data_IF_234612984427
#
_entry.id   IF_234612984427
#
_cell.length_a   1.000
_cell.length_b   1.000
_cell.length_c   1.000
_cell.angle_alpha   90.00
_cell.angle_beta   90.00
_cell.angle_gamma   90.00
#
_symmetry.space_group_name_H-M   'P 1'
#
loop_
_entity.id
_entity.type
_entity.pdbx_description
1 polymer ?
#
# COMPACT_ATOMS: atom_id res chain seq x y z
N UNK A 1 7.85 32.20 -39.38
CA UNK A 1 6.21 32.03 -38.35
C UNK A 1 6.23 31.16 -38.14
N UNK A 2 5.99 30.77 -36.25
CA UNK A 2 6.33 29.65 -35.59
C UNK A 2 4.66 29.61 -35.13
N UNK A 3 3.97 28.46 -35.75
CA UNK A 3 2.90 28.29 -34.95
C UNK A 3 3.21 27.40 -33.52
N UNK A 4 3.55 28.11 -32.56
CA UNK A 4 3.23 27.59 -31.23
C UNK A 4 1.74 27.70 -30.77
N UNK A 5 1.03 26.97 -30.17
CA UNK A 5 -0.40 26.97 -29.59
C UNK A 5 -1.13 25.51 -30.30
N UNK A 6 -1.85 24.62 -29.29
CA UNK A 6 -2.56 24.73 -28.46
C UNK A 6 -2.87 23.64 -27.26
N UNK A 7 -1.28 23.05 -26.84
CA UNK A 7 -1.67 21.84 -25.83
C UNK A 7 -0.74 22.36 -24.16
N UNK A 8 -0.66 23.83 -24.58
CA UNK A 8 -0.05 24.03 -23.22
C UNK A 8 -1.12 24.98 -22.26
N UNK A 9 -2.04 24.77 -22.72
CA UNK A 9 -3.41 25.48 -21.62
C UNK A 9 -3.95 24.07 -20.91
N UNK A 10 -4.34 23.06 -21.39
CA UNK A 10 -5.09 21.71 -20.78
C UNK A 10 -4.62 21.55 -19.29
N UNK A 11 -3.01 21.62 -18.98
CA UNK A 11 -2.16 21.35 -18.05
C UNK A 11 -2.12 21.97 -16.87
N UNK A 12 -2.90 23.28 -16.99
CA UNK A 12 -2.37 24.31 -16.19
C UNK A 12 -3.98 24.47 -15.61
N UNK A 13 -4.66 23.99 -15.78
CA UNK A 13 -6.12 24.48 -15.17
C UNK A 13 -6.77 22.96 -14.56
N UNK A 14 -5.29 22.29 -13.87
CA UNK A 14 -5.42 21.00 -12.96
C UNK A 14 -4.49 21.26 -11.92
N UNK A 15 -4.07 22.56 -11.91
CA UNK A 15 -3.35 22.76 -10.68
C UNK A 15 -3.26 23.92 -9.68
N UNK A 16 -4.55 24.84 -9.79
CA UNK A 16 -4.67 25.62 -9.18
C UNK A 16 -6.30 25.63 -8.92
N UNK A 17 -6.24 24.55 -7.61
CA UNK A 17 -7.29 24.48 -6.74
C UNK A 17 -6.75 24.66 -5.83
N UNK A 18 -5.40 25.69 -5.57
CA UNK A 18 -5.07 26.46 -4.52
C UNK A 18 -6.31 26.87 -3.51
N UNK A 19 -7.52 26.33 -2.87
CA UNK A 19 -8.88 26.79 -2.34
C UNK A 19 -8.21 27.85 -1.26
N UNK A 20 -8.00 29.23 -1.93
CA UNK A 20 -8.16 30.38 -1.06
C UNK A 20 -9.68 30.82 -1.94
N UNK A 21 -10.54 30.25 -2.36
CA UNK A 21 -11.97 30.47 -2.24
C UNK A 21 -12.26 31.53 -0.88
N UNK A 22 -12.27 32.62 -1.14
CA UNK A 22 -12.67 33.46 0.41
C UNK A 22 -14.27 32.51 0.23
N UNK A 23 -14.87 32.00 1.06
CA UNK A 23 -16.24 31.66 1.84
C UNK A 23 -17.27 33.23 2.15
N UNK A 24 -17.60 33.77 1.08
CA UNK A 24 -18.78 34.30 0.88
C UNK A 24 -19.99 34.28 -0.19
N UNK A 25 -20.79 33.79 0.58
CA UNK A 25 -22.45 33.51 -0.13
C UNK A 25 -22.67 32.41 -0.96
N UNK A 26 -21.87 31.18 -0.30
CA UNK A 26 -23.01 29.59 -0.53
C UNK A 26 -23.36 29.54 1.08
N UNK A 27 -25.03 30.27 1.00
CA UNK A 27 -25.89 29.96 2.25
C UNK A 27 -25.22 28.23 2.73
N UNK A 28 -25.07 28.63 4.39
CA UNK A 28 -24.72 27.34 5.18
C UNK A 28 -25.72 26.45 4.57
N UNK A 29 -25.11 25.59 3.82
CA UNK A 29 -26.12 23.97 3.63
C UNK A 29 -25.65 23.03 4.91
N UNK A 30 -26.77 22.71 6.09
CA UNK A 30 -26.41 22.27 7.15
C UNK A 30 -26.25 20.71 6.33
N UNK A 31 -25.27 20.40 7.09
CA UNK A 31 -24.69 18.69 6.49
C UNK A 31 -25.84 17.67 6.73
N UNK A 32 -26.54 18.01 7.67
CA UNK A 32 -28.35 17.32 7.98
C UNK A 32 -28.92 17.09 6.46
N UNK A 33 -28.90 18.45 5.57
CA UNK A 33 -30.09 18.24 4.50
C UNK A 33 -29.67 17.29 3.26
N UNK A 34 -28.36 17.08 3.24
CA UNK A 34 -27.86 15.96 2.55
C UNK A 34 -27.71 14.42 2.76
N UNK A 35 -27.95 14.25 3.58
CA UNK A 35 -28.15 12.72 4.43
C UNK A 35 -29.06 11.71 3.28
N UNK A 36 -28.68 10.99 2.62
CA UNK A 36 -29.66 9.87 1.66
C UNK A 36 -30.04 8.78 2.77
N UNK A 37 -29.74 8.43 3.94
CA UNK A 37 -30.36 7.95 4.90
C UNK A 37 -30.49 8.53 6.02
N UNK A 38 -31.76 7.68 6.81
CA UNK A 38 -32.72 7.83 8.37
C UNK A 38 -31.48 7.70 9.12
N UNK A 39 -31.24 8.99 10.77
CA UNK A 39 -29.88 8.74 11.21
C UNK A 39 -30.48 10.05 12.59
N UNK A 40 -30.02 8.99 13.22
CA UNK A 40 -29.53 7.78 13.63
C UNK A 40 -30.89 6.38 13.16
N UNK A 41 -29.89 4.89 13.04
CA UNK A 41 -30.96 3.95 11.97
C UNK A 41 -31.27 3.04 12.87
N UNK A 42 -31.07 3.80 14.30
CA UNK A 42 -31.79 2.44 15.43
C UNK A 42 -31.93 2.93 16.64
N UNK A 43 -32.21 2.23 17.90
CA UNK A 43 -32.37 2.52 18.94
C UNK A 43 -31.46 1.97 19.64
N UNK A 44 -30.27 0.80 19.74
CA UNK A 44 -29.38 0.16 20.15
C UNK A 44 -28.77 1.08 21.01
N UNK A 45 -28.14 0.39 22.57
CA UNK A 45 -27.34 1.12 23.22
C UNK A 45 -26.01 1.88 21.84
N UNK A 46 -25.67 0.98 21.27
CA UNK A 46 -24.30 1.25 20.39
C UNK A 46 -24.87 2.74 19.17
N UNK A 47 -26.14 2.83 18.90
CA UNK A 47 -26.18 3.88 18.29
C UNK A 47 -26.35 5.07 18.66
N UNK A 48 -25.80 5.03 19.98
CA UNK A 48 -25.98 6.10 20.37
C UNK A 48 -24.19 6.31 20.42
N UNK A 49 -23.23 5.70 20.34
CA UNK A 49 -22.10 5.66 20.16
C UNK A 49 -21.72 6.25 18.61
N UNK A 50 -22.72 5.34 17.23
CA UNK A 50 -22.43 6.11 16.15
C UNK A 50 -22.97 7.48 16.08
N UNK A 51 -23.91 7.93 16.48
CA UNK A 51 -24.45 9.53 16.73
C UNK A 51 -23.29 10.11 17.02
N UNK A 52 -22.64 9.74 18.34
CA UNK A 52 -21.32 10.59 18.52
C UNK A 52 -20.78 10.60 18.02
N UNK A 53 -20.24 9.63 17.45
CA UNK A 53 -18.84 9.35 15.98
C UNK A 53 -19.51 10.15 14.59
N UNK A 54 -20.85 10.55 14.06
CA UNK A 54 -21.07 11.12 13.19
C UNK A 54 -21.01 12.71 14.00
N UNK A 55 -21.69 12.96 15.03
CA UNK A 55 -20.99 14.42 15.77
C UNK A 55 -19.53 15.29 15.65
N UNK A 56 -18.79 14.24 16.33
CA UNK A 56 -17.04 14.32 16.62
C UNK A 56 -16.28 14.46 15.67
N UNK A 57 -16.42 13.14 14.51
CA UNK A 57 -15.97 13.30 13.23
C UNK A 57 -16.41 13.47 12.16
N UNK A 58 -17.55 13.72 11.71
CA UNK A 58 -18.23 14.00 11.04
C UNK A 58 -18.32 12.90 9.83
N UNK A 59 -18.25 11.40 9.89
CA UNK A 59 -18.47 10.64 9.84
C UNK A 59 -19.69 9.87 10.22
N UNK A 60 -20.44 9.30 9.01
CA UNK A 60 -21.82 8.75 9.09
C UNK A 60 -21.54 7.09 9.00
N UNK A 61 -21.82 6.63 10.18
CA UNK A 61 -21.87 5.08 10.18
C UNK A 61 -23.04 4.79 9.38
N UNK A 62 -23.22 3.97 8.27
CA UNK A 62 -24.52 3.28 7.70
C UNK A 62 -24.65 1.99 7.30
N UNK A 63 -25.29 1.00 8.58
CA UNK A 63 -25.49 -0.17 8.41
C UNK A 63 -26.61 -1.09 8.38
N UNK A 64 -27.75 -0.03 7.81
CA UNK A 64 -29.16 -0.39 7.30
C UNK A 64 -29.17 0.10 6.21
N UNK A 65 -30.16 -0.88 5.00
CA UNK A 65 -30.91 -0.40 3.77
C UNK A 65 -29.81 0.21 3.08
N UNK A 66 -28.36 -0.51 3.17
CA UNK A 66 -27.95 -0.06 2.03
C UNK A 66 -27.96 -1.31 0.99
N UNK A 67 -28.02 -0.87 -0.09
CA UNK A 67 -27.73 -1.74 -1.05
C UNK A 67 -26.97 -1.46 -3.00
N UNK A 68 -27.48 -2.18 -3.36
CA UNK A 68 -26.48 -1.96 -4.72
C UNK A 68 -26.74 -0.72 -5.45
N UNK A 69 -27.32 0.19 -5.14
CA UNK A 69 -27.46 1.46 -5.88
C UNK A 69 -26.59 2.68 -5.04
N UNK A 70 -26.31 2.46 -4.24
CA UNK A 70 -25.92 2.89 -2.97
C UNK A 70 -23.88 2.48 -3.46
N UNK A 71 -23.50 1.57 -3.84
CA UNK A 71 -22.46 0.56 -3.97
C UNK A 71 -21.90 0.89 -5.15
N UNK A 72 -23.26 0.59 -6.26
CA UNK A 72 -22.50 1.13 -7.67
C UNK A 72 -23.18 2.45 -8.07
N UNK A 73 -22.69 3.61 -8.04
CA UNK A 73 -22.80 5.05 -8.47
C UNK A 73 -22.00 5.14 -9.52
N UNK A 74 -23.11 6.40 -10.81
CA UNK A 74 -22.45 6.48 -11.55
C UNK A 74 -21.19 6.59 -12.29
N UNK A 75 -20.78 7.71 -11.20
CA UNK A 75 -18.80 8.17 -11.14
C UNK A 75 -18.03 6.69 -10.93
N UNK A 76 -18.32 5.82 -10.90
CA UNK A 76 -17.42 4.58 -10.06
C UNK A 76 -18.07 3.40 -11.26
N UNK A 77 -18.76 2.98 -12.53
CA UNK A 77 -19.31 2.45 -12.71
C UNK A 77 -19.45 2.52 -14.83
N UNK A 78 -18.42 2.49 -15.24
CA UNK A 78 -18.17 2.37 -16.46
C UNK A 78 -17.98 1.06 -16.97
N UNK A 79 -18.39 0.39 -18.08
CA UNK A 79 -17.67 -0.61 -18.72
C UNK A 79 -18.91 -2.02 -18.84
N UNK A 80 -18.80 -2.91 -19.66
CA UNK A 80 -19.14 -4.45 -19.82
C UNK A 80 -18.41 -5.08 -18.49
N UNK A 81 -17.40 -4.84 -18.15
CA UNK A 81 -16.18 -5.67 -17.36
C UNK A 81 -15.98 -5.10 -15.68
N UNK A 82 -17.01 -4.30 -15.66
CA UNK A 82 -16.80 -3.04 -14.48
C UNK A 82 -17.76 -4.25 -13.58
N UNK A 83 -16.85 -3.85 -12.32
CA UNK A 83 -17.80 -4.44 -10.93
C UNK A 83 -18.65 -4.13 -10.81
N UNK A 84 -19.89 -4.77 -10.27
CA UNK A 84 -21.10 -4.61 -10.00
C UNK A 84 -21.57 -5.47 -8.75
N UNK A 85 -21.71 -4.58 -7.52
CA UNK A 85 -21.19 -4.76 -5.77
C UNK A 85 -22.60 -4.76 -5.10
N UNK A 86 -22.77 -5.73 -4.65
CA UNK A 86 -24.12 -6.26 -4.20
C UNK A 86 -23.41 -6.53 -2.26
N UNK A 87 -24.51 -6.43 -1.51
CA UNK A 87 -23.83 -6.74 -0.52
C UNK A 87 -25.26 -7.39 0.23
N UNK A 88 -25.17 -8.04 1.41
CA UNK A 88 -26.08 -8.20 2.45
C UNK A 88 -26.27 -7.24 3.77
N UNK A 89 -27.15 -7.06 4.35
CA UNK A 89 -27.38 -6.36 5.89
C UNK A 89 -26.96 -7.40 6.62
N UNK A 90 -25.90 -6.46 7.39
CA UNK A 90 -26.05 -7.14 9.31
C UNK A 90 -26.68 -7.27 9.78
N UNK A 91 -26.17 -7.93 10.99
CA UNK A 91 -26.98 -7.76 12.57
C UNK A 91 -26.76 -7.41 13.24
N UNK A 92 -27.34 -7.51 14.69
CA UNK A 92 -27.22 -6.65 15.56
C UNK A 92 -25.53 -6.83 16.37
N UNK A 93 -25.45 -7.87 16.28
CA UNK A 93 -24.04 -8.40 17.18
C UNK A 93 -23.06 -8.13 16.19
N UNK A 94 -23.42 -8.33 14.77
CA UNK A 94 -22.06 -7.96 13.70
C UNK A 94 -21.70 -6.44 13.83
N UNK A 95 -23.03 -5.76 14.16
CA UNK A 95 -22.31 -4.18 14.46
C UNK A 95 -21.41 -4.18 15.37
N UNK A 96 -21.35 -4.63 16.41
CA UNK A 96 -20.29 -4.15 17.55
C UNK A 96 -19.20 -4.71 17.26
N UNK A 97 -18.74 -6.16 15.91
CA UNK A 97 -17.65 -6.40 15.65
C UNK A 97 -16.60 -4.92 15.21
N UNK A 98 -17.68 -4.43 13.71
CA UNK A 98 -17.38 -3.58 12.69
C UNK A 98 -17.17 -2.93 13.94
N UNK A 99 -17.91 -2.07 14.75
CA UNK A 99 -17.33 -0.53 15.51
C UNK A 99 -16.08 -1.38 16.75
N UNK A 100 -16.27 -2.38 17.17
CA UNK A 100 -14.67 -2.09 17.73
C UNK A 100 -13.50 -1.72 16.93
N UNK A 101 -13.37 -2.76 16.02
CA UNK A 101 -12.35 -2.58 14.68
C UNK A 101 -12.62 -1.00 13.99
N UNK A 102 -13.34 -0.24 13.97
CA UNK A 102 -13.67 1.02 13.44
C UNK A 102 -12.96 2.26 14.39
N UNK A 103 -13.41 1.90 16.02
CA UNK A 103 -12.82 3.10 17.08
C UNK A 103 -11.53 2.20 17.40
N UNK A 104 -10.85 1.05 17.32
CA UNK A 104 -9.38 0.71 17.61
C UNK A 104 -9.15 1.21 16.60
N UNK A 105 -8.86 0.80 15.31
CA UNK A 105 -7.79 0.80 14.42
C UNK A 105 -8.23 2.26 13.33
N UNK A 106 -9.23 2.39 13.06
CA UNK A 106 -9.76 4.13 12.42
C UNK A 106 -9.29 5.06 12.85
N UNK A 107 -10.95 5.17 13.69
CA UNK A 107 -10.35 6.39 14.58
C UNK A 107 -9.38 6.54 16.17
N UNK A 108 -8.66 5.33 16.52
CA UNK A 108 -7.55 5.41 17.53
C UNK A 108 -6.39 5.65 16.62
N UNK A 109 -6.41 6.21 15.38
CA UNK A 109 -5.05 6.37 14.81
C UNK A 109 -5.19 8.12 14.41
N UNK A 110 -5.97 9.02 14.65
CA UNK A 110 -6.34 9.81 14.13
C UNK A 110 -6.70 11.20 15.33
N UNK A 111 -6.34 12.14 15.64
CA UNK A 111 -7.07 13.45 16.11
C UNK A 111 -8.71 13.91 15.86
N UNK A 112 -9.37 13.54 16.72
CA UNK A 112 -10.86 14.39 15.95
C UNK A 112 -10.72 15.82 16.56
N UNK A 113 -9.68 16.12 16.99
CA UNK A 113 -9.77 17.82 17.13
C UNK A 113 -8.73 18.39 16.06
N UNK A 114 -8.10 17.47 15.22
CA UNK A 114 -7.30 17.62 13.85
C UNK A 114 -8.42 17.97 12.41
N UNK A 115 -8.26 18.87 12.18
CA UNK A 115 -9.62 19.25 10.62
C UNK A 115 -9.15 18.46 9.57
N UNK A 116 -7.47 18.20 9.40
CA UNK A 116 -7.09 17.66 8.55
C UNK A 116 -7.25 15.76 8.59
N UNK A 117 -7.42 15.46 9.67
CA UNK A 117 -7.22 14.06 10.09
C UNK A 117 -8.61 13.49 9.84
N UNK A 118 -10.04 14.58 10.37
CA UNK A 118 -11.40 14.83 10.26
C UNK A 118 -11.73 14.49 8.23
N UNK A 119 -11.17 15.72 7.94
CA UNK A 119 -11.08 15.33 6.39
C UNK A 119 -10.58 14.09 5.51
N UNK A 120 -9.78 13.29 6.47
CA UNK A 120 -9.49 12.31 5.61
C UNK A 120 -10.57 10.67 5.57
N UNK A 121 -11.64 10.82 6.63
CA UNK A 121 -12.76 9.79 6.75
C UNK A 121 -13.84 10.61 5.23
N UNK A 122 -14.57 9.33 5.46
CA UNK A 122 -15.29 9.14 4.17
C UNK A 122 -16.46 9.97 4.72
N UNK A 123 -17.84 10.61 3.74
CA UNK A 123 -18.64 11.15 4.42
C UNK A 123 -19.22 10.15 5.26
N UNK A 124 -19.60 8.55 3.91
CA UNK A 124 -20.35 7.57 4.97
C UNK A 124 -19.28 6.35 4.96
N UNK A 125 -19.70 5.95 6.12
CA UNK A 125 -19.00 4.20 6.13
C UNK A 125 -19.57 3.24 6.33
N UNK A 126 -20.48 2.41 5.12
CA UNK A 126 -21.15 1.48 4.97
C UNK A 126 -20.15 0.14 5.72
N UNK A 127 -21.24 -0.67 6.71
CA UNK A 127 -21.52 -1.69 7.60
C UNK A 127 -22.03 -2.11 6.69
N UNK A 128 -21.79 -3.47 5.94
CA UNK A 128 -22.46 -4.57 4.92
C UNK A 128 -21.66 -5.53 4.91
N UNK A 129 -22.60 -6.70 4.78
CA UNK A 129 -21.83 -8.39 4.88
C UNK A 129 -21.72 -8.87 3.35
N UNK A 130 -20.66 -9.72 3.16
CA UNK A 130 -20.86 -10.13 1.93
C UNK A 130 -20.65 -9.41 0.38
N UNK A 131 -20.00 -8.08 0.86
CA UNK A 131 -19.53 -7.19 -0.60
C UNK A 131 -18.81 -8.06 -1.37
N UNK A 132 -19.66 -7.92 -2.39
CA UNK A 132 -18.94 -8.88 -3.60
C UNK A 132 -19.58 -8.43 -5.25
N UNK A 133 -18.32 -8.69 -6.18
CA UNK A 133 -18.57 -8.68 -7.10
C UNK A 133 -20.01 -9.43 -7.88
N UNK A 134 -20.91 -9.01 -8.46
CA UNK A 134 -22.08 -10.04 -9.32
C UNK A 134 -21.96 -9.15 -10.54
N UNK A 135 -20.77 -9.25 -11.26
CA UNK A 135 -20.99 -8.80 -13.05
C UNK A 135 -19.87 -9.69 -13.13
N UNK A 136 -20.98 -10.82 -14.15
CA UNK A 136 -20.37 -12.26 -14.54
C UNK A 136 -19.33 -11.75 -15.64
N UNK A 137 -19.01 -11.10 -16.17
CA UNK A 137 -18.34 -10.23 -17.49
C UNK A 137 -17.31 -9.98 -16.10
N UNK A 138 -17.23 -10.04 -15.20
CA UNK A 138 -15.48 -9.31 -14.35
C UNK A 138 -14.71 -9.90 -14.10
N UNK A 139 -13.57 -10.04 -13.94
CA UNK A 139 -12.50 -10.70 -13.65
C UNK A 139 -12.17 -10.88 -12.27
N UNK A 140 -13.34 -10.18 -11.35
CA UNK A 140 -13.31 -10.23 -10.07
C UNK A 140 -14.65 -10.98 -9.78
N UNK A 141 -15.41 -11.71 -10.64
CA UNK A 141 -16.93 -11.85 -10.28
C UNK A 141 -16.93 -12.90 -9.00
N UNK A 142 -18.28 -12.86 -8.24
CA UNK A 142 -18.03 -13.73 -6.95
C UNK A 142 -16.72 -13.00 -6.23
N UNK A 143 -15.80 -12.30 -6.25
CA UNK A 143 -14.82 -12.20 -5.29
C UNK A 143 -15.05 -11.03 -4.23
N UNK A 144 -15.49 -11.69 -2.83
CA UNK A 144 -15.52 -11.08 -1.98
C UNK A 144 -14.77 -9.66 -1.28
N UNK A 145 -14.84 -8.43 -1.12
CA UNK A 145 -14.24 -7.58 -0.92
C UNK A 145 -14.62 -6.92 0.59
N UNK A 146 -13.23 -7.05 1.35
CA UNK A 146 -13.45 -6.98 3.12
C UNK A 146 -13.13 -5.25 3.33
N UNK A 147 -12.40 -4.66 2.13
CA UNK A 147 -12.75 -3.22 2.73
C UNK A 147 -12.82 -2.46 1.41
N UNK A 148 -13.18 -1.66 1.00
CA UNK A 148 -13.79 -0.79 -0.05
C UNK A 148 -13.46 0.90 0.30
N UNK A 149 -12.43 1.80 -0.54
CA UNK A 149 -11.68 2.74 -0.24
C UNK A 149 -11.97 3.42 -1.80
N UNK A 150 -11.96 2.97 -2.22
CA UNK A 150 -12.18 3.99 -3.73
C UNK A 150 -13.62 4.59 -4.13
N UNK A 151 -14.36 4.81 -3.09
CA UNK A 151 -15.29 5.44 -3.34
C UNK A 151 -15.49 6.82 -3.19
N UNK A 152 -15.73 8.06 -3.56
CA UNK A 152 -15.11 9.19 -3.43
C UNK A 152 -16.27 9.46 -2.16
N UNK A 153 -17.48 9.61 -1.71
CA UNK A 153 -17.53 9.94 -0.57
C UNK A 153 -18.30 8.99 0.64
N UNK A 154 -17.56 7.72 0.12
CA UNK A 154 -17.84 6.62 0.95
C UNK A 154 -16.88 5.54 0.74
N UNK A 155 -16.88 4.86 2.34
CA UNK A 155 -16.13 3.72 2.10
C UNK A 155 -16.65 2.49 2.41
N UNK A 156 -16.76 1.05 2.27
CA UNK A 156 -17.35 0.10 2.71
C UNK A 156 -16.51 -0.82 3.64
N UNK A 157 -16.73 -1.04 4.72
CA UNK A 157 -16.09 -1.98 5.07
C UNK A 157 -17.20 -3.18 5.56
N UNK A 158 -16.81 -5.03 5.05
CA UNK A 158 -17.17 -5.83 5.34
C UNK A 158 -16.58 -7.04 5.50
N UNK A 159 -17.10 -8.25 5.84
CA UNK A 159 -17.18 -9.15 6.37
C UNK A 159 -18.43 -10.44 5.34
N UNK A 160 -18.12 -11.36 5.59
CA UNK A 160 -19.02 -12.63 5.23
C UNK A 160 -19.58 -13.04 6.33
N UNK A 161 -20.74 -13.81 6.82
CA UNK A 161 -21.86 -13.83 7.92
C UNK A 161 -20.81 -15.18 8.52
N UNK A 162 -19.59 -16.11 7.83
CA UNK A 162 -19.16 -17.09 7.80
C UNK A 162 -17.68 -16.71 9.16
N UNK A 163 -17.08 -15.43 8.61
CA UNK A 163 -16.35 -14.60 9.16
C UNK A 163 -16.56 -13.92 10.46
N UNK A 164 -17.95 -13.71 10.45
CA UNK A 164 -18.52 -13.01 11.69
C UNK A 164 -18.99 -14.18 12.84
N UNK A 165 -19.19 -15.13 12.27
CA UNK A 165 -19.60 -16.19 13.31
C UNK A 165 -18.31 -16.71 13.63
N UNK A 166 -17.71 -17.03 13.25
CA UNK A 166 -16.33 -18.26 13.76
C UNK A 166 -14.52 -17.22 14.21
N UNK A 167 -15.30 -15.77 14.82
CA UNK A 167 -14.15 -15.16 15.06
C UNK A 167 -13.08 -14.48 14.00
N UNK A 168 -13.39 -13.01 13.66
CA UNK A 168 -12.19 -12.43 13.03
C UNK A 168 -10.68 -12.94 13.09
N UNK A 169 -10.29 -13.70 12.05
CA UNK A 169 -8.67 -14.26 12.28
C UNK A 169 -7.44 -13.00 12.14
N UNK A 170 -6.62 -13.20 12.99
CA UNK A 170 -5.63 -11.63 12.74
C UNK A 170 -4.89 -11.64 11.92
N UNK A 171 -5.26 -12.62 10.52
CA UNK A 171 -4.65 -11.78 8.87
C UNK A 171 -6.02 -10.67 9.08
N UNK A 172 -6.80 -11.25 8.94
CA UNK A 172 -8.31 -10.28 8.30
C UNK A 172 -8.34 -9.06 9.36
N UNK A 173 -7.79 -9.00 10.90
CA UNK A 173 -8.08 -8.00 11.20
C UNK A 173 -6.63 -7.11 11.20
N UNK A 174 -5.43 -7.32 10.56
CA UNK A 174 -4.15 -6.80 10.59
C UNK A 174 -4.66 -5.92 9.35
N UNK A 175 -5.11 -6.93 8.26
CA UNK A 175 -5.52 -6.23 6.98
C UNK A 175 -6.28 -4.91 6.99
N UNK A 176 -7.12 -5.00 7.99
CA UNK A 176 -8.09 -3.80 8.58
C UNK A 176 -7.34 -2.31 8.75
N UNK A 177 -6.86 -3.08 9.78
CA UNK A 177 -6.45 -2.51 10.93
C UNK A 177 -5.09 -1.24 10.10
N UNK A 178 -4.51 -2.25 9.29
CA UNK A 178 -3.16 -1.60 8.33
C UNK A 178 -3.60 -0.38 7.31
N UNK A 179 -4.90 -0.96 6.75
CA UNK A 179 -5.94 -0.11 5.77
C UNK A 179 -6.19 0.85 6.51
N UNK A 180 -6.60 1.25 7.41
CA UNK A 180 -7.79 2.11 7.76
C UNK A 180 -5.91 2.81 8.17
N UNK A 181 -5.25 2.49 9.19
CA UNK A 181 -4.18 3.84 9.80
C UNK A 181 -3.02 4.23 8.65
N UNK A 182 -2.29 3.46 8.13
CA UNK A 182 -1.43 3.80 6.97
C UNK A 182 -2.03 4.48 6.24
N UNK A 183 -2.98 4.86 5.46
CA UNK A 183 -3.22 5.58 4.39
C UNK A 183 -2.91 7.38 5.29
N UNK A 184 -3.54 7.49 6.49
CA UNK A 184 -2.99 8.99 7.05
C UNK A 184 -2.04 9.50 7.33
N UNK A 185 -1.24 8.24 8.00
CA UNK A 185 0.16 8.06 7.90
C UNK A 185 0.96 8.55 6.43
N UNK A 186 0.68 8.08 5.95
CA UNK A 186 1.51 8.28 3.89
C UNK A 186 1.01 9.88 4.09
N UNK A 187 -0.48 10.22 4.08
CA UNK A 187 -0.56 11.55 3.49
C UNK A 187 -0.15 12.46 4.31
N UNK A 188 0.05 12.34 5.72
CA UNK A 188 1.23 13.32 6.55
C UNK A 188 2.50 13.14 6.21
N UNK A 189 3.01 12.33 5.88
CA UNK A 189 4.90 12.57 5.27
C UNK A 189 4.02 13.24 3.50
N UNK A 190 3.61 12.84 2.93
CA UNK A 190 3.48 13.88 1.45
C UNK A 190 2.71 15.01 1.63
N UNK A 191 2.49 15.48 2.83
CA UNK A 191 1.85 16.80 2.78
C UNK A 191 3.10 17.97 3.37
N UNK A 192 3.77 17.04 4.03
CA UNK A 192 4.93 17.52 5.17
C UNK A 192 4.72 17.49 6.39
N UNK A 193 3.07 17.16 6.98
CA UNK A 193 3.13 17.32 8.53
C UNK A 193 3.81 16.67 9.19
N UNK A 194 4.69 15.43 8.81
CA UNK A 194 5.20 14.53 9.29
C UNK A 194 6.59 14.58 8.32
N UNK A 195 7.63 14.81 9.19
CA UNK A 195 8.78 14.91 8.48
C UNK A 195 9.54 13.41 8.80
N UNK A 196 10.51 12.88 7.89
CA UNK A 196 11.35 11.66 7.95
C UNK A 196 12.65 11.84 9.15
N UNK A 197 13.11 10.95 9.72
CA UNK A 197 13.92 11.02 10.54
C UNK A 197 15.14 11.53 9.60
N UNK A 198 15.81 12.88 10.36
CA UNK A 198 17.32 12.65 9.31
C UNK A 198 18.41 12.47 9.49
N UNK A 199 18.00 11.05 10.58
CA UNK A 199 19.61 9.85 10.49
C UNK A 199 19.01 8.99 9.40
N UNK A 200 17.78 8.84 8.67
CA UNK A 200 17.89 7.65 7.77
C UNK A 200 18.36 7.70 6.89
N UNK A 201 18.23 8.69 5.89
CA UNK A 201 18.96 8.56 4.81
C UNK A 201 20.70 8.84 4.34
N UNK A 202 21.44 8.68 5.87
CA UNK A 202 22.74 8.66 5.93
C UNK A 202 22.64 7.34 6.36
N UNK A 203 21.88 6.31 7.14
CA UNK A 203 22.07 5.05 6.61
C UNK A 203 22.53 3.88 5.70
N UNK A 204 21.78 4.57 4.29
CA UNK A 204 22.03 4.20 3.12
C UNK A 204 22.92 4.80 2.44
N UNK A 205 24.27 4.26 1.80
CA UNK A 205 25.04 4.53 1.19
C UNK A 205 25.12 5.58 0.31
N UNK A 206 23.74 5.08 -1.15
CA UNK A 206 23.52 6.01 -2.23
C UNK A 206 22.24 5.68 -2.65
N UNK A 207 21.36 6.45 -3.20
CA UNK A 207 20.08 6.55 -3.75
C UNK A 207 20.11 7.40 -5.05
N UNK A 208 21.11 7.57 -5.23
CA UNK A 208 21.44 7.59 -6.78
C UNK A 208 21.90 6.72 -7.83
N UNK A 209 23.14 5.95 -7.55
CA UNK A 209 22.81 4.70 -8.37
C UNK A 209 22.15 3.59 -8.31
N UNK A 210 21.74 3.20 -10.08
CA UNK A 210 20.80 2.33 -10.02
C UNK A 210 21.18 1.26 -9.40
N UNK A 211 19.94 0.43 -9.28
CA UNK A 211 20.18 -0.78 -8.66
C UNK A 211 19.67 -2.32 -9.11
N UNK A 212 20.47 -3.13 -8.86
CA UNK A 212 20.19 -4.77 -9.70
C UNK A 212 18.74 -5.37 -8.98
N UNK A 213 17.85 -6.27 -9.29
CA UNK A 213 16.80 -6.58 -8.66
C UNK A 213 17.46 -7.87 -7.81
N UNK A 214 18.29 -9.18 -8.32
CA UNK A 214 18.40 -10.29 -7.68
C UNK A 214 19.79 -10.99 -8.21
N UNK A 215 20.57 -11.60 -7.24
CA UNK A 215 21.86 -11.95 -8.28
C UNK A 215 21.44 -13.42 -8.89
N UNK A 216 21.77 -13.93 -9.98
CA UNK A 216 21.19 -15.21 -10.14
C UNK A 216 22.73 -16.10 -10.54
N UNK A 217 23.21 -16.84 -9.66
CA UNK A 217 24.64 -17.51 -10.08
C UNK A 217 24.04 -18.66 -10.99
N UNK A 218 24.92 -19.05 -11.98
CA UNK A 218 25.18 -20.23 -12.88
C UNK A 218 25.00 -21.65 -12.41
N UNK A 219 25.49 -21.61 -10.96
CA UNK A 219 24.98 -23.27 -10.39
C UNK A 219 23.36 -22.85 -10.13
N UNK A 220 22.80 -21.92 -9.65
CA UNK A 220 21.32 -21.72 -9.57
C UNK A 220 20.68 -21.67 -10.83
N UNK A 221 20.95 -21.25 -11.90
CA UNK A 221 20.68 -21.54 -13.09
C UNK A 221 20.01 -22.52 -13.57
N UNK A 222 21.72 -23.40 -13.28
CA UNK A 222 21.89 -24.40 -14.14
C UNK A 222 21.18 -26.02 -13.53
N UNK A 223 20.68 -25.69 -12.01
CA UNK A 223 20.02 -26.32 -11.29
C UNK A 223 18.97 -25.87 -11.37
N UNK A 224 18.03 -24.83 -11.61
CA UNK A 224 16.68 -24.28 -11.72
C UNK A 224 16.24 -24.99 -12.74
N UNK A 225 17.13 -24.88 -14.48
CA UNK A 225 16.51 -25.18 -15.81
C UNK A 225 16.73 -26.55 -16.19
N UNK A 226 17.82 -26.98 -15.72
CA UNK A 226 18.82 -28.06 -15.81
C UNK A 226 18.80 -29.42 -15.21
N UNK A 227 18.13 -29.28 -13.58
CA UNK A 227 18.37 -30.35 -13.06
C UNK A 227 19.76 -30.79 -12.21
N UNK A 228 20.61 -29.77 -12.90
CA UNK A 228 22.11 -30.14 -12.43
C UNK A 228 22.43 -31.17 -13.63
N UNK A 229 22.02 -31.63 -14.55
CA UNK A 229 22.30 -32.30 -15.30
C UNK A 229 23.52 -32.19 -16.25
N UNK A 230 24.38 -32.88 -15.64
CA UNK A 230 25.77 -32.09 -16.06
C UNK A 230 26.58 -32.52 -17.88
N UNK A 231 25.75 -33.33 -18.48
CA UNK A 231 25.84 -33.49 -19.96
C UNK A 231 24.78 -32.36 -20.75
N UNK A 232 23.91 -31.28 -20.11
CA UNK A 232 23.50 -30.12 -20.21
C UNK A 232 24.72 -28.55 -19.94
N UNK A 233 25.45 -29.07 -19.38
CA UNK A 233 25.84 -27.72 -18.94
C UNK A 233 26.76 -27.16 -20.22
N UNK A 234 27.17 -27.39 -21.17
CA UNK A 234 27.75 -26.11 -22.10
C UNK A 234 26.56 -25.91 -22.77
N UNK A 235 25.22 -26.17 -22.43
CA UNK A 235 23.72 -25.64 -23.31
C UNK A 235 23.43 -24.80 -22.29
N UNK A 236 23.34 -25.11 -20.77
CA UNK A 236 23.22 -24.40 -19.80
C UNK A 236 24.05 -23.01 -19.56
N UNK A 237 25.97 -22.93 -20.31
CA UNK A 237 26.67 -21.81 -19.67
C UNK A 237 25.97 -20.63 -20.80
N UNK A 238 25.59 -20.97 -22.58
CA UNK A 238 25.29 -20.93 -23.62
C UNK A 238 24.04 -20.08 -23.52
N UNK A 239 23.05 -20.72 -22.85
CA UNK A 239 21.65 -20.09 -21.88
C UNK A 239 21.39 -19.36 -21.15
N UNK A 240 22.55 -19.34 -20.13
CA UNK A 240 22.52 -18.25 -18.93
C UNK A 240 23.76 -17.12 -19.39
N UNK A 241 24.38 -17.09 -20.63
CA UNK A 241 24.76 -15.75 -20.99
C UNK A 241 23.82 -15.40 -21.92
N UNK A 242 23.19 -15.73 -22.78
CA UNK A 242 22.08 -15.25 -23.31
C UNK A 242 20.28 -14.86 -22.22
N UNK A 243 20.18 -15.67 -21.44
CA UNK A 243 19.41 -15.59 -20.53
C UNK A 243 19.20 -14.42 -19.34
N UNK A 244 20.61 -14.43 -18.79
CA UNK A 244 20.83 -13.44 -17.36
C UNK A 244 21.23 -12.56 -17.64
N UNK A 245 20.82 -11.19 -16.91
CA UNK A 245 21.36 -10.12 -17.48
C UNK A 245 22.51 -9.69 -16.77
N UNK A 246 23.19 -9.52 -17.49
CA UNK A 246 24.53 -8.64 -16.13
C UNK A 246 24.72 -8.71 -15.43
N UNK A 247 23.83 -7.61 -15.24
CA UNK A 247 23.40 -6.80 -13.75
C UNK A 247 23.60 -7.86 -12.65
N UNK A 248 22.33 -9.27 -13.10
CA UNK A 248 21.71 -10.56 -12.53
C UNK A 248 22.89 -11.20 -12.38
N UNK A 249 24.36 -11.12 -13.15
CA UNK A 249 25.24 -12.10 -12.18
C UNK A 249 26.17 -11.42 -12.01
N UNK A 250 26.13 -10.15 -11.40
CA UNK A 250 27.23 -9.39 -10.29
C UNK A 250 26.25 -9.44 -9.07
N UNK A 251 26.96 -10.19 -7.65
CA UNK A 251 26.01 -10.19 -6.33
C UNK A 251 26.49 -8.67 -5.68
N UNK A 252 27.34 -7.44 -6.49
CA UNK A 252 26.81 -6.62 -5.31
C UNK A 252 25.78 -5.58 -5.98
N UNK A 253 25.57 -6.06 -7.27
CA UNK A 253 24.16 -5.00 -7.56
C UNK A 253 23.13 -5.31 -6.73
N UNK A 254 22.85 -6.61 -6.10
CA UNK A 254 21.66 -7.16 -5.42
C UNK A 254 20.62 -5.98 -4.56
N UNK A 255 19.58 -5.29 -4.62
CA UNK A 255 19.43 -3.93 -3.60
C UNK A 255 19.11 -4.46 -2.39
N UNK A 256 19.10 -5.60 -1.71
CA UNK A 256 19.05 -6.07 -0.48
C UNK A 256 20.66 -5.91 0.17
N UNK A 257 21.43 -6.01 -0.69
CA UNK A 257 22.99 -6.05 -0.51
C UNK A 257 23.49 -4.46 -0.08
N UNK A 258 22.59 -3.57 -0.86
CA UNK A 258 22.63 -2.10 -0.77
C UNK A 258 22.01 -1.53 0.23
N UNK A 259 21.20 -2.41 1.34
CA UNK A 259 20.31 -2.03 2.22
C UNK A 259 18.97 -1.20 2.13
N UNK A 260 18.87 -1.92 0.95
CA UNK A 260 17.42 -1.83 0.56
C UNK A 260 16.37 -3.18 1.48
N UNK A 261 15.11 -2.69 1.87
CA UNK A 261 14.39 -4.14 2.00
C UNK A 261 13.56 -4.20 0.71
N UNK A 262 12.79 -5.51 0.83
CA UNK A 262 11.87 -5.48 -0.44
C UNK A 262 10.84 -4.77 -0.05
N UNK A 263 10.09 -4.40 -1.30
CA UNK A 263 8.98 -3.84 -1.22
C UNK A 263 7.66 -4.41 -0.42
N UNK A 264 7.05 -3.67 0.38
CA UNK A 264 5.92 -4.18 0.55
C UNK A 264 4.57 -3.26 -0.06
N UNK A 265 3.46 -4.00 -0.55
CA UNK A 265 2.68 -3.46 -1.26
C UNK A 265 2.18 -2.67 -0.07
N UNK A 266 1.00 -1.91 -0.77
CA UNK A 266 0.06 -0.90 0.21
C UNK A 266 -0.78 -1.84 0.64
N UNK A 267 -1.19 -3.16 0.45
CA UNK A 267 -2.26 -4.24 1.16
C UNK A 267 -0.99 -5.19 1.81
N UNK A 268 0.13 -4.31 2.49
CA UNK A 268 0.73 -5.01 3.65
C UNK A 268 1.72 -6.89 2.94
N UNK A 269 1.76 -6.75 1.64
CA UNK A 269 2.17 -8.03 1.05
C UNK A 269 3.61 -7.80 0.75
N UNK A 270 4.83 -8.86 0.95
CA UNK A 270 5.80 -8.76 0.55
C UNK A 270 5.77 -9.20 -0.81
N UNK A 271 6.48 -8.04 -1.58
CA UNK A 271 6.33 -8.76 -2.95
C UNK A 271 7.99 -9.53 -3.70
N UNK A 272 8.25 -10.42 -2.70
CA UNK A 272 9.69 -11.10 -3.43
C UNK A 272 8.67 -11.93 -4.27
N UNK A 273 7.63 -12.76 -4.11
CA UNK A 273 7.71 -14.07 -5.43
C UNK A 273 6.90 -13.02 -6.81
N UNK A 274 7.01 -11.95 -6.92
CA UNK A 274 6.59 -11.28 -8.25
C UNK A 274 8.01 -11.28 -9.17
N UNK A 275 7.51 -12.53 -10.16
CA UNK A 275 8.98 -12.98 -11.16
C UNK A 275 9.22 -11.20 -12.61
N UNK A 276 8.82 -10.53 -11.96
CA UNK A 276 9.15 -8.84 -12.58
C UNK A 276 10.17 -7.97 -12.02
N UNK A 277 10.14 -8.19 -10.29
CA UNK A 277 10.76 -7.29 -9.52
C UNK A 277 11.48 -8.18 -8.63
N UNK A 278 11.04 -9.66 -8.10
CA UNK A 278 12.22 -10.32 -7.82
C UNK A 278 11.84 -9.03 -5.73
N UNK A 279 11.18 -8.59 -5.97
CA UNK A 279 10.53 -7.42 -4.56
C UNK A 279 11.73 -6.04 -4.70
N UNK A 280 12.31 -5.94 -5.40
CA UNK A 280 13.13 -4.81 -6.02
C UNK A 280 12.34 -3.47 -6.02
N UNK A 281 13.11 -2.33 -4.69
CA UNK A 281 12.21 -1.22 -4.74
C UNK A 281 11.86 -1.08 -6.02
N UNK A 282 10.72 -0.69 -6.34
CA UNK A 282 10.14 0.31 -8.11
C UNK A 282 10.67 1.75 -8.08
N UNK A 283 10.96 2.69 -6.79
CA UNK A 283 11.64 3.80 -6.60
C UNK A 283 12.64 3.98 -6.67
N UNK A 284 13.76 3.07 -6.71
CA UNK A 284 15.05 3.35 -7.06
C UNK A 284 15.16 2.99 -8.78
N UNK A 285 16.14 3.61 -9.15
CA UNK A 285 16.65 3.32 -10.74
C UNK A 285 17.32 1.94 -10.99
N UNK A 286 16.73 1.28 -11.86
CA UNK A 286 17.25 0.03 -11.85
C UNK A 286 17.90 -0.20 -13.05
N UNK A 287 18.92 -1.49 -13.07
CA UNK A 287 20.29 -1.41 -13.75
C UNK A 287 19.54 -1.99 -15.46
N UNK A 288 20.03 -0.66 -16.28
CA UNK A 288 19.31 -0.83 -17.58
C UNK A 288 19.61 -2.76 -18.28
N UNK A 289 19.24 -3.07 -18.56
CA UNK A 289 19.41 -4.19 -19.49
C UNK A 289 20.14 -4.44 -20.66
N UNK A 290 20.75 -4.24 -21.13
CA UNK A 290 21.54 -3.99 -22.25
C UNK A 290 21.91 -5.92 -23.08
N UNK A 291 21.53 -5.43 -24.36
CA UNK A 291 21.11 -6.78 -25.59
C UNK A 291 22.10 -6.20 -26.56
N UNK A 292 23.03 -7.04 -26.52
CA UNK A 292 24.16 -7.01 -27.50
C UNK A 292 23.82 -7.92 -28.64
N UNK A 293 23.44 -6.99 -30.08
CA UNK A 293 23.29 -8.11 -31.06
C UNK A 293 24.87 -8.08 -32.38
N UNK A 294 25.10 -8.92 -32.81
CA UNK A 294 26.39 -8.42 -33.83
C UNK A 294 26.40 -8.03 -34.63
N UNK A 295 27.15 -6.70 -34.83
CA UNK A 295 26.70 -5.99 -35.90
C UNK A 295 25.55 -5.02 -35.94
N UNK A 296 25.28 -4.72 -34.67
CA UNK A 296 24.16 -3.68 -33.93
C UNK A 296 24.52 -2.81 -33.18
N UNK A 297 23.97 -1.62 -32.71
CA UNK A 297 24.01 -1.36 -31.27
C UNK A 297 23.32 -1.57 -30.48
N UNK A 298 24.02 -1.72 -28.87
CA UNK A 298 22.83 -2.35 -28.16
C UNK A 298 21.90 -1.75 -28.07
N UNK A 299 21.05 -3.23 -28.17
CA UNK A 299 19.38 -2.61 -27.27
C UNK A 299 19.14 -2.23 -25.65
N UNK A 300 18.94 -1.34 -25.57
CA UNK A 300 18.65 -0.71 -24.03
C UNK A 300 17.38 -0.43 -23.53
N UNK A 301 17.05 -1.36 -22.46
CA UNK A 301 15.94 -1.49 -21.73
C UNK A 301 15.70 -1.41 -20.47
N UNK A 302 14.82 -0.28 -19.93
CA UNK A 302 14.56 -0.13 -18.37
C UNK A 302 13.16 -0.89 -18.40
N UNK A 303 13.50 -1.93 -17.36
CA UNK A 303 12.33 -3.13 -17.09
C UNK A 303 12.14 -2.47 -15.94
N UNK A 304 12.14 -1.47 -15.04
CA UNK A 304 11.55 -0.78 -13.98
C UNK A 304 10.04 -0.74 -14.53
N UNK A 305 9.30 -1.32 -13.94
CA UNK A 305 7.60 -1.24 -14.06
C UNK A 305 7.32 -0.01 -13.83
N UNK A 306 7.81 1.36 -12.95
CA UNK A 306 7.80 2.57 -12.64
C UNK A 306 8.74 3.22 -13.79
N UNK A 307 9.77 3.41 -13.88
CA UNK A 307 10.04 3.64 -15.27
C UNK A 307 11.11 4.75 -15.24
N UNK A 308 9.84 5.91 -16.32
CA UNK A 308 10.47 6.95 -16.13
C UNK A 308 9.64 8.22 -15.19
N UNK A 309 8.68 7.56 -14.36
CA UNK A 309 8.45 8.31 -12.60
C UNK A 309 9.26 8.07 -11.77
N UNK A 310 10.16 7.81 -11.47
CA UNK A 310 11.10 7.20 -10.48
C UNK A 310 11.47 8.66 -10.01
N UNK A 311 11.11 8.75 -8.88
CA UNK A 311 11.41 9.98 -8.07
C UNK A 311 12.40 10.55 -8.04
N UNK A 312 12.64 12.10 -7.87
CA UNK A 312 13.92 12.47 -7.72
C UNK A 312 14.29 12.45 -5.76
N UNK A 313 15.78 11.92 -5.64
CA UNK A 313 16.17 11.69 -4.58
C UNK A 313 15.53 11.59 -2.86
N UNK A 314 15.48 13.17 -3.27
CA UNK A 314 14.37 13.43 -1.43
C UNK A 314 12.83 12.10 -1.57
N UNK A 315 12.29 11.62 -2.87
CA UNK A 315 11.20 11.37 -3.07
C UNK A 315 11.76 9.79 -2.82
N UNK A 316 12.86 8.76 -2.95
CA UNK A 316 13.19 7.71 -3.22
C UNK A 316 13.53 7.28 -1.68
N UNK A 317 14.01 8.50 -0.50
CA UNK A 317 14.12 8.36 0.75
C UNK A 317 12.89 8.38 1.11
N UNK A 318 11.65 9.01 0.81
CA UNK A 318 10.79 9.34 1.45
C UNK A 318 9.74 7.56 1.16
N UNK A 319 10.31 7.09 0.02
CA UNK A 319 9.28 6.11 -0.56
C UNK A 319 9.94 5.19 0.20
N UNK A 320 11.66 4.65 0.40
CA UNK A 320 12.19 3.71 1.11
C UNK A 320 11.70 3.80 2.92
N UNK A 321 11.42 4.93 3.38
CA UNK A 321 11.36 5.06 4.74
C UNK A 321 9.88 4.59 5.14
N UNK A 322 8.62 5.12 4.12
CA UNK A 322 7.13 4.63 3.88
C UNK A 322 7.40 3.37 3.40
N UNK A 323 7.95 2.40 3.12
CA UNK A 323 8.46 0.98 2.94
C UNK A 323 8.88 0.55 3.78
N UNK A 324 9.45 1.07 5.09
CA UNK A 324 9.89 0.63 6.52
C UNK A 324 9.03 0.54 7.11
N UNK A 325 8.48 1.57 7.17
CA UNK A 325 6.98 2.00 8.11
C UNK A 325 6.18 0.71 7.66
N UNK A 326 5.81 0.16 6.61
CA UNK A 326 5.33 -1.34 5.94
C UNK A 326 5.56 -2.34 6.82
N UNK A 327 7.03 -2.40 6.33
CA UNK A 327 7.58 -3.07 6.96
C UNK A 327 7.49 -3.69 8.72
N UNK A 328 7.16 -2.69 9.48
CA UNK A 328 7.15 -2.38 10.50
C UNK A 328 5.99 -2.51 11.19
N UNK A 329 4.84 -2.77 10.06
CA UNK A 329 3.50 -2.66 10.34
C UNK A 329 2.95 -4.31 9.77
N UNK A 330 3.88 -4.94 9.10
CA UNK A 330 3.91 -6.23 8.42
C UNK A 330 4.43 -6.92 9.49
N UNK A 331 5.81 -7.30 10.25
CA UNK A 331 6.68 -8.13 10.48
C UNK A 331 7.34 -7.67 11.90
N UNK A 332 7.17 -8.86 12.40
CA UNK A 332 7.76 -8.30 14.21
C UNK A 332 9.35 -8.57 14.32
N UNK A 333 10.21 -7.74 14.78
CA UNK A 333 11.38 -7.52 15.08
C UNK A 333 11.71 -8.77 14.65
N UNK A 334 11.64 -9.61 15.68
CA UNK A 334 12.18 -11.02 15.33
C UNK A 334 12.18 -11.78 14.06
N UNK A 335 11.15 -11.46 13.01
CA UNK A 335 10.97 -11.96 12.04
C UNK A 335 11.82 -11.13 11.22
N UNK A 336 11.96 -9.60 11.12
CA UNK A 336 12.64 -8.90 10.50
C UNK A 336 14.55 -9.56 10.72
N UNK A 337 14.99 -9.94 12.02
CA UNK A 337 15.95 -10.13 12.44
C UNK A 337 16.36 -11.72 11.28
N UNK A 338 15.42 -12.52 11.82
CA UNK A 338 15.62 -13.87 10.84
C UNK A 338 15.63 -13.72 9.07
N UNK A 339 14.35 -12.37 8.63
CA UNK A 339 14.74 -12.16 7.12
C UNK A 339 15.83 -11.56 6.59
N UNK A 340 16.86 -10.71 8.05
CA UNK A 340 17.97 -9.96 7.44
C UNK A 340 19.18 -10.60 9.12
N UNK A 341 19.41 -11.86 8.96
CA UNK A 341 20.16 -11.95 9.80
C UNK A 341 21.92 -11.17 9.20
N UNK A 342 22.43 -10.79 10.94
CA UNK A 342 23.61 -9.55 10.53
C UNK A 342 24.56 -10.22 10.76
N UNK A 343 24.67 -11.80 10.93
CA UNK A 343 26.28 -13.10 11.00
C UNK A 343 26.18 -13.63 9.91
N UNK A 344 25.07 -13.45 8.39
CA UNK A 344 25.18 -14.27 6.97
C UNK A 344 26.19 -14.28 6.61
N UNK A 345 27.00 -15.21 6.68
CA UNK A 345 28.44 -15.80 5.96
C UNK A 345 28.94 -14.77 5.00
N UNK A 346 28.10 -13.60 3.77
CA UNK A 346 29.16 -13.55 2.58
C UNK A 346 28.39 -11.45 3.56
N UNK A 347 29.87 -11.03 3.60
CA UNK A 347 30.53 -9.83 3.47
C UNK A 347 28.72 -8.84 3.13
N UNK A 348 28.96 -9.14 2.06
CA UNK A 348 28.01 -8.04 1.17
C UNK A 348 26.44 -7.90 1.90
N UNK A 349 26.42 -9.71 2.10
CA UNK A 349 24.85 -9.82 2.66
C UNK A 349 24.91 -9.28 4.41
N UNK A 350 25.82 -9.36 4.94
CA UNK A 350 25.99 -8.59 6.30
C UNK A 350 25.86 -7.24 6.43
N UNK A 351 26.52 -6.47 5.21
CA UNK A 351 26.73 -4.98 5.07
C UNK A 351 24.87 -4.82 5.05
N UNK A 352 24.66 -5.12 4.32
CA UNK A 352 23.09 -4.80 3.63
C UNK A 352 22.10 -4.89 4.62
N UNK A 353 22.37 -6.34 5.09
CA UNK A 353 21.03 -6.94 6.38
C UNK A 353 21.14 -5.84 7.68
N UNK A 354 22.66 -5.33 7.87
CA UNK A 354 22.92 -4.67 9.05
C UNK A 354 21.74 -3.03 8.76
N UNK A 355 22.42 -2.90 7.59
CA UNK A 355 21.34 -1.29 7.37
C UNK A 355 20.27 -1.67 7.27
N UNK A 356 19.19 -3.14 7.02
CA UNK A 356 18.15 -2.82 6.54
C UNK A 356 17.55 -2.78 8.21
N UNK A 357 18.32 -3.50 8.97
CA UNK A 357 17.79 -3.53 10.41
C UNK A 357 18.35 -2.04 11.42
N UNK A 358 19.29 -1.60 10.77
CA UNK A 358 19.30 -0.30 11.63
C UNK A 358 18.48 0.73 11.17
N UNK A 359 17.67 0.87 9.69
CA UNK A 359 16.86 1.54 9.35
C UNK A 359 14.94 1.06 9.96
N UNK A 360 15.19 -0.46 10.54
CA UNK A 360 13.57 -0.57 10.61
C UNK A 360 14.03 -0.13 12.21
N UNK A 361 15.27 -0.60 13.29
CA UNK A 361 14.91 0.18 14.53
C UNK A 361 14.69 1.20 15.14
N UNK A 362 15.68 2.04 14.25
CA UNK A 362 15.42 3.86 13.48
C UNK A 362 13.94 4.06 13.57
N UNK A 363 13.08 3.49 12.54
CA UNK A 363 11.97 3.78 12.20
C UNK A 363 10.56 3.69 13.39
N UNK A 364 11.20 2.33 13.60
CA UNK A 364 9.98 2.05 15.32
C UNK A 364 10.55 2.85 16.29
N UNK A 365 11.23 3.06 16.60
CA UNK A 365 11.94 4.79 17.82
C UNK A 365 11.00 6.06 16.87
N UNK A 366 11.54 6.15 16.26
CA UNK A 366 11.02 7.53 15.66
C UNK A 366 9.66 7.69 15.31
N UNK A 367 9.04 6.61 15.27
CA UNK A 367 7.68 7.22 15.09
C UNK A 367 7.17 6.88 16.21
N UNK A 368 7.64 5.76 16.94
CA UNK A 368 6.82 6.43 18.29
C UNK A 368 6.80 7.43 19.42
N UNK A 369 8.70 8.02 18.73
CA UNK A 369 8.80 8.98 19.98
C UNK A 369 8.19 10.26 19.10
N UNK A 370 8.26 10.45 17.95
CA UNK A 370 8.04 11.43 17.59
C UNK A 370 6.51 12.32 17.26
N UNK A 371 5.65 10.76 16.48
CA UNK A 371 4.10 11.01 16.28
C UNK A 371 3.60 9.92 17.58
N UNK A 372 3.60 9.23 18.68
CA UNK A 372 3.41 8.15 19.06
C UNK A 372 2.51 7.12 18.25
N UNK A 373 3.30 6.91 17.52
CA UNK A 373 2.87 5.71 16.50
C UNK A 373 3.59 4.57 17.17
N UNK A 374 3.18 3.64 17.38
CA UNK A 374 3.78 2.39 17.56
C UNK A 374 3.12 1.22 16.95
N UNK A 375 4.75 1.15 15.54
CA UNK A 375 4.31 0.58 14.21
C UNK A 375 4.08 -0.91 14.70
N UNK A 376 4.58 -1.59 15.72
CA UNK A 376 4.84 -2.84 15.90
C UNK A 376 3.81 -3.29 16.63
N UNK A 377 2.92 -2.80 17.01
CA UNK A 377 1.26 -3.00 17.59
C UNK A 377 0.52 -3.74 16.43
N UNK A 378 1.18 -3.23 15.14
CA UNK A 378 0.19 -3.86 13.98
C UNK A 378 0.76 -5.62 13.75
N UNK A 379 1.87 -5.47 13.60
CA UNK A 379 2.52 -6.75 13.58
C UNK A 379 2.05 -7.80 14.55
N UNK A 380 2.34 -7.26 15.92
CA UNK A 380 1.68 -8.09 16.82
C UNK A 380 0.52 -8.87 17.15
N UNK A 381 -0.59 -8.44 15.76
CA UNK A 381 -1.97 -8.65 15.86
C UNK A 381 -1.91 -10.49 14.97
N UNK A 382 -0.51 -10.00 14.22
CA UNK A 382 -0.44 -11.83 13.41
C UNK A 382 0.74 -13.26 14.28
N UNK A 383 0.54 -12.76 15.69
CA UNK A 383 1.60 -12.84 16.37
C UNK A 383 0.81 -13.73 17.63
N UNK A 384 -0.93 -13.38 17.38
CA UNK A 384 -1.89 -14.35 17.60
C UNK A 384 -2.49 -15.58 16.79
N UNK A 385 -1.42 -15.84 15.98
CA UNK A 385 -1.20 -17.11 14.99
C UNK A 385 -0.70 -18.17 15.80
#
# INVERSE_FOLDING_TARGET
MPKKSAYGALLLLLSVITSCMKEEDIGIIEKSSLLRFEFPQGNNPWDKEIEKIAQEWGMYIIYKKVDSTDLNRSWTSSGFQTPIWVCQTPNDNEIKIYLDLIQKWLLGSLDKDKREDRLQLPFYLYLVNDLKDNNPNSPTHDKHVQLKQDGFDYWALSFTSEELQNELTPRMIHAVACAFSYPAMEVRFLNGEYKISPDFAPLTPDYESRIGTRYYSFEAFFNDMFGGNENMKKTAEYMYDMMVGSHEKDPQNVYTRRGFAPQVSKSFLLLTTNRQTFGAPTWMPWILTQMEFPGSPPLVFDNNPEGGSVPEIKGRVLQDFLNTVRLAMTFPEETIREMFPVDAPDPLDQKGNRIINDKYDLVVRYMKSAYNLDLPKYAAILGGE
#
